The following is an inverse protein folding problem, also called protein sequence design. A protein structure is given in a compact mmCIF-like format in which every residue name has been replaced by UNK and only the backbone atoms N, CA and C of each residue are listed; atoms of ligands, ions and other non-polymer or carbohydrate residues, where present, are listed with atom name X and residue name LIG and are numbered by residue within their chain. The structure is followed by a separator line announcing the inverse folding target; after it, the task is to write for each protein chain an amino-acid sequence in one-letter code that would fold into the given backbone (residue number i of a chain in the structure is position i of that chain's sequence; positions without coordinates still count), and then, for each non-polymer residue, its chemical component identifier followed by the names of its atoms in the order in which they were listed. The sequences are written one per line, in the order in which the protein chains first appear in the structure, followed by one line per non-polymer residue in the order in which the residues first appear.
data_IF_189815240265
#
_entry.id   IF_189815240265
#
_cell.length_a   1.000
_cell.length_b   1.000
_cell.length_c   1.000
_cell.angle_alpha   90.00
_cell.angle_beta   90.00
_cell.angle_gamma   90.00
#
_symmetry.space_group_name_H-M   'P 1'
#
loop_
_entity.id
_entity.type
_entity.pdbx_description
1 polymer ?
#
# COMPACT_ATOMS: atom_id res chain seq x y z
N UNK A 1 8.55 23.56 7.18
CA UNK A 1 8.71 22.30 8.39
C UNK A 1 10.05 21.61 8.25
N UNK A 2 10.73 21.43 8.90
CA UNK A 2 12.08 20.33 8.68
C UNK A 2 11.47 19.02 8.15
N UNK A 3 11.40 18.59 7.23
CA UNK A 3 11.43 17.05 6.31
C UNK A 3 11.55 16.25 7.68
N UNK A 4 10.87 15.13 8.22
CA UNK A 4 10.58 14.04 8.75
C UNK A 4 11.92 13.36 8.27
N UNK A 5 12.66 12.91 8.82
CA UNK A 5 13.96 11.90 8.82
C UNK A 5 13.89 10.55 7.71
N UNK A 6 12.25 10.84 7.56
CA UNK A 6 11.55 9.35 6.92
C UNK A 6 11.47 9.90 5.65
N UNK A 7 10.73 11.24 5.38
CA UNK A 7 11.29 11.74 3.92
C UNK A 7 12.00 11.87 3.41
N UNK A 8 13.08 11.07 3.56
CA UNK A 8 14.33 11.37 3.23
C UNK A 8 14.60 10.24 1.80
N UNK A 9 14.14 8.67 2.54
CA UNK A 9 14.11 7.58 2.55
C UNK A 9 13.32 7.43 0.84
N UNK A 10 14.05 7.10 -0.45
CA UNK A 10 13.48 6.07 -1.15
C UNK A 10 13.54 4.64 -1.58
N UNK A 11 12.49 4.48 -1.44
CA UNK A 11 12.79 2.62 -1.72
C UNK A 11 12.17 2.10 -2.95
N UNK A 12 12.42 0.80 -3.26
CA UNK A 12 12.50 0.56 -4.91
C UNK A 12 12.83 -1.16 -5.02
N UNK A 13 11.81 -1.81 -5.40
CA UNK A 13 12.50 -3.31 -5.53
C UNK A 13 13.90 -3.41 -6.77
N UNK A 14 14.29 -4.19 -6.34
CA UNK A 14 15.27 -4.65 -7.50
C UNK A 14 14.48 -5.61 -8.89
N UNK A 15 14.71 -5.24 -9.80
CA UNK A 15 14.03 -5.69 -11.02
C UNK A 15 14.51 -7.46 -10.97
N UNK A 16 15.54 -7.96 -10.60
CA UNK A 16 16.00 -9.35 -10.55
C UNK A 16 16.59 -9.95 -9.59
N UNK A 17 16.61 -9.07 -8.63
CA UNK A 17 17.22 -9.46 -7.54
C UNK A 17 16.25 -9.39 -5.91
N UNK A 18 16.62 -10.26 -4.55
CA UNK A 18 15.75 -10.52 -3.62
C UNK A 18 15.96 -9.40 -2.36
N UNK A 19 16.20 -8.17 -3.01
CA UNK A 19 16.38 -6.71 -2.64
C UNK A 19 15.72 -5.88 -2.53
N UNK A 20 15.47 -5.26 -2.03
CA UNK A 20 14.73 -3.57 -1.85
C UNK A 20 15.87 -2.71 -2.11
N UNK A 21 16.30 -1.38 -2.92
CA UNK A 21 17.36 -0.61 -2.98
C UNK A 21 16.78 0.41 -2.00
N UNK A 22 17.93 1.06 -1.03
CA UNK A 22 17.13 2.36 -0.74
C UNK A 22 18.18 3.26 -0.75
N UNK A 23 17.46 4.50 -1.26
CA UNK A 23 18.25 5.80 -1.41
C UNK A 23 18.33 6.90 0.07
N UNK A 24 19.10 7.18 0.78
CA UNK A 24 19.08 8.16 1.44
C UNK A 24 19.11 9.76 0.34
N UNK A 25 17.92 10.14 0.45
CA UNK A 25 18.34 11.48 -0.95
C UNK A 25 18.77 12.69 -0.09
N UNK A 26 18.87 12.55 1.27
CA UNK A 26 19.79 13.66 1.92
C UNK A 26 21.68 13.30 1.90
N UNK A 27 21.69 12.03 2.14
CA UNK A 27 23.02 11.75 1.71
C UNK A 27 23.32 11.68 0.51
N UNK A 28 22.56 11.19 -0.66
CA UNK A 28 22.68 10.51 -2.09
C UNK A 28 23.19 9.19 -1.92
N UNK A 29 22.69 8.54 -0.98
CA UNK A 29 23.87 7.01 -0.86
C UNK A 29 22.71 6.26 -0.77
N UNK A 30 23.40 5.02 -1.73
CA UNK A 30 22.03 3.86 -2.33
C UNK A 30 22.56 2.47 -0.81
N UNK A 31 21.78 2.24 -0.33
CA UNK A 31 21.77 0.84 0.66
C UNK A 31 21.14 -0.18 0.58
N UNK A 32 21.14 -1.61 0.32
CA UNK A 32 20.40 -2.68 0.38
C UNK A 32 19.31 -2.86 1.76
N UNK A 33 18.45 -3.35 1.23
CA UNK A 33 17.38 -4.30 2.47
C UNK A 33 16.99 -5.53 1.89
N UNK A 34 17.48 -6.46 2.59
CA UNK A 34 16.75 -7.70 1.83
C UNK A 34 15.58 -7.91 2.33
N UNK A 35 14.70 -8.38 1.15
CA UNK A 35 12.91 -9.23 1.73
C UNK A 35 12.89 -9.85 2.69
N UNK A 36 11.84 -10.03 3.06
CA UNK A 36 11.47 -11.17 3.90
C UNK A 36 11.59 -12.23 3.13
N UNK A 37 12.31 -13.58 4.24
CA UNK A 37 12.52 -14.63 2.81
C UNK A 37 11.62 -15.32 2.27
N UNK A 38 10.17 -15.07 2.47
CA UNK A 38 9.39 -16.06 1.71
C UNK A 38 9.32 -15.33 0.58
N UNK A 39 9.63 -13.90 0.25
CA UNK A 39 9.86 -13.30 -0.73
C UNK A 39 11.06 -13.10 -1.38
N UNK A 40 11.82 -13.43 -1.36
CA UNK A 40 13.17 -14.02 -1.65
C UNK A 40 13.42 -14.72 -3.06
N UNK A 41 12.60 -15.82 -3.37
CA UNK A 41 12.80 -16.55 -3.90
C UNK A 41 11.28 -16.49 -5.28
N UNK A 42 10.40 -15.43 -4.92
CA UNK A 42 9.08 -14.98 -5.58
C UNK A 42 10.01 -13.81 -6.86
N UNK A 43 10.68 -14.32 -8.19
CA UNK A 43 10.64 -13.48 -9.49
C UNK A 43 9.23 -13.17 -9.27
N UNK A 44 9.50 -11.55 -9.99
CA UNK A 44 8.50 -10.47 -10.36
C UNK A 44 7.33 -10.07 -9.93
N UNK A 45 7.31 -10.63 -8.70
CA UNK A 45 6.08 -10.26 -7.75
C UNK A 45 5.92 -8.25 -7.44
N UNK A 46 4.34 -7.74 -7.02
CA UNK A 46 4.78 -6.65 -7.08
C UNK A 46 4.49 -6.23 -5.42
N UNK A 47 4.97 -5.86 -4.94
CA UNK A 47 4.97 -5.37 -3.74
C UNK A 47 4.77 -3.95 -3.16
N UNK A 48 4.00 -3.48 -2.21
CA UNK A 48 4.04 -2.00 -1.89
C UNK A 48 5.04 -1.75 -0.40
N UNK A 49 5.70 -0.55 -0.31
CA UNK A 49 6.36 -0.31 0.80
C UNK A 49 5.90 0.50 1.50
N UNK A 50 5.24 1.16 2.43
CA UNK A 50 5.25 2.45 3.19
C UNK A 50 5.25 2.66 4.40
N UNK A 51 5.09 3.54 5.48
CA UNK A 51 5.77 4.10 6.35
C UNK A 51 4.19 4.13 7.46
N UNK A 52 4.18 3.59 7.92
CA UNK A 52 2.71 3.60 9.29
C UNK A 52 3.09 5.58 9.98
N UNK A 53 2.20 5.51 10.78
CA UNK A 53 2.50 6.85 11.54
C UNK A 53 3.41 6.68 12.25
N UNK A 54 3.51 5.88 13.13
CA UNK A 54 4.65 5.75 14.05
C UNK A 54 6.05 5.20 13.61
N UNK A 55 6.09 5.34 11.96
CA UNK A 55 6.95 5.71 11.44
C UNK A 55 7.95 4.04 11.00
N UNK A 56 7.13 3.08 11.42
CA UNK A 56 7.40 1.78 11.20
C UNK A 56 7.43 1.32 9.37
N UNK A 57 8.43 0.50 9.04
CA UNK A 57 8.37 0.39 7.66
C UNK A 57 7.55 -1.11 7.73
N UNK A 58 6.76 -0.84 6.11
CA UNK A 58 5.59 -1.75 6.28
C UNK A 58 6.47 -2.15 4.61
N UNK A 59 5.84 -4.08 4.36
CA UNK A 59 5.96 -4.36 3.00
C UNK A 59 4.81 -5.18 3.49
N UNK A 60 3.99 -4.98 1.53
CA UNK A 60 2.56 -5.53 1.90
C UNK A 60 2.62 -6.36 0.32
N UNK A 61 2.67 -6.98 0.33
CA UNK A 61 2.49 -8.22 -0.79
C UNK A 61 1.37 -9.31 -1.04
N UNK A 62 1.27 -9.55 -2.61
CA UNK A 62 0.14 -10.38 -2.97
C UNK A 62 0.96 -11.80 -3.69
N UNK A 63 0.41 -12.76 -3.35
CA UNK A 63 0.95 -13.55 -3.85
C UNK A 63 0.71 -14.25 -5.00
N UNK A 64 -0.82 -14.12 -5.25
CA UNK A 64 -1.62 -14.27 -6.50
C UNK A 64 -2.83 -13.31 -6.57
N UNK A 65 -2.87 -12.97 -7.39
CA UNK A 65 -3.83 -11.63 -7.87
C UNK A 65 -5.21 -11.88 -7.94
N UNK A 66 -5.51 -13.32 -8.20
CA UNK A 66 -6.86 -13.59 -8.41
C UNK A 66 -7.61 -13.97 -6.84
N UNK A 67 -8.65 -13.28 -6.43
CA UNK A 67 -9.25 -12.74 -5.04
C UNK A 67 -9.17 -14.22 -4.90
N UNK A 68 -10.13 -15.80 -5.36
CA UNK A 68 -10.36 -16.54 -5.09
C UNK A 68 -9.15 -17.73 -4.44
N UNK A 69 -7.85 -16.96 -5.12
CA UNK A 69 -6.56 -18.01 -4.66
C UNK A 69 -5.82 -17.08 -3.76
N UNK A 70 -5.77 -15.87 -3.95
CA UNK A 70 -4.44 -14.81 -3.30
C UNK A 70 -4.72 -14.70 -2.11
N UNK A 71 -3.67 -14.38 -1.69
CA UNK A 71 -3.23 -14.21 0.26
C UNK A 71 -2.47 -12.64 -0.06
N UNK A 72 -3.12 -11.84 0.93
CA UNK A 72 -2.43 -10.79 1.11
C UNK A 72 -1.50 -11.16 2.41
N UNK A 73 -0.39 -10.35 1.91
CA UNK A 73 0.67 -10.84 3.77
C UNK A 73 1.40 -9.02 3.76
N UNK A 74 0.96 -9.01 5.26
CA UNK A 74 1.56 -7.81 5.75
C UNK A 74 2.61 -8.16 6.33
N UNK A 75 3.83 -6.98 6.56
CA UNK A 75 5.30 -7.47 7.18
C UNK A 75 5.51 -5.76 7.77
N UNK A 76 5.52 -5.63 8.78
CA UNK A 76 6.58 -4.60 9.69
C UNK A 76 7.85 -4.97 10.07
N UNK A 77 8.82 -4.18 9.83
CA UNK A 77 10.61 -4.07 10.23
C UNK A 77 10.20 -3.43 11.53
N UNK A 78 10.55 -4.22 12.52
CA UNK A 78 10.58 -3.83 14.25
C UNK A 78 11.98 -5.14 14.53
N UNK A 79 12.45 -3.85 15.44
CA UNK A 79 13.85 -4.50 16.10
C UNK A 79 13.64 -5.97 17.22
N UNK A 80 14.27 -7.07 17.11
CA UNK A 80 13.81 -8.43 17.36
C UNK A 80 14.64 -7.75 18.91
N UNK A 81 14.89 -8.79 19.89
CA UNK A 81 15.57 -8.40 21.43
C UNK A 81 16.54 -8.22 21.30
N UNK A 82 17.30 -8.29 20.39
CA UNK A 82 18.58 -7.69 19.91
C UNK A 82 19.00 -6.29 19.59
N UNK A 83 18.00 -5.98 19.33
CA UNK A 83 17.58 -3.90 18.36
C UNK A 83 17.50 -4.61 17.25
N UNK A 84 17.97 -5.16 16.74
CA UNK A 84 18.31 -5.82 15.22
C UNK A 84 16.89 -5.56 14.28
N UNK A 85 17.02 -4.52 13.63
CA UNK A 85 15.61 -4.48 12.78
C UNK A 85 15.56 -5.34 11.88
N UNK A 86 14.14 -6.15 12.33
CA UNK A 86 14.14 -7.55 11.01
C UNK A 86 12.68 -7.33 10.29
N UNK A 87 12.76 -8.12 9.24
CA UNK A 87 11.37 -8.05 8.76
C UNK A 87 10.20 -8.83 9.50
N UNK A 88 9.05 -8.65 10.46
CA UNK A 88 8.58 -9.53 10.93
C UNK A 88 6.77 -10.11 10.59
N UNK A 89 6.32 -10.74 10.19
CA UNK A 89 5.34 -11.10 9.47
C UNK A 89 4.00 -10.48 10.18
N UNK A 90 3.01 -9.45 9.70
CA UNK A 90 2.30 -9.57 11.09
C UNK A 90 0.65 -9.86 10.79
N UNK A 91 0.67 -10.07 9.57
CA UNK A 91 -0.91 -10.79 9.17
C UNK A 91 -0.46 -11.45 7.94
N UNK A 92 -1.71 -12.03 7.65
CA UNK A 92 -2.02 -13.22 6.05
C UNK A 92 -3.85 -12.43 6.35
N UNK A 93 -4.42 -11.71 5.13
CA UNK A 93 -5.69 -11.93 5.12
C UNK A 93 -5.55 -13.05 3.79
N UNK A 94 -6.78 -13.53 3.48
CA UNK A 94 -7.74 -13.95 2.15
C UNK A 94 -8.13 -13.03 1.49
N UNK A 95 -8.04 -12.77 -0.16
CA UNK A 95 -8.59 -12.25 -0.84
C UNK A 95 -9.44 -11.90 -0.87
N UNK A 96 -10.77 -12.89 -1.33
CA UNK A 96 -12.05 -13.35 -0.98
C UNK A 96 -12.42 -12.38 -0.01
N UNK A 97 -12.18 -12.30 1.02
CA UNK A 97 -12.55 -11.65 2.61
C UNK A 97 -13.29 -10.07 2.04
N UNK A 98 -11.86 -8.99 1.00
CA UNK A 98 -11.96 -8.25 0.75
C UNK A 98 -12.98 -8.03 -0.42
N UNK A 99 -13.30 -8.98 -1.21
CA UNK A 99 -14.60 -9.67 -2.34
C UNK A 99 -15.55 -9.03 -1.85
N UNK A 100 -16.10 -10.37 -0.55
CA UNK A 100 -16.99 -10.28 -0.05
C UNK A 100 -17.49 -9.11 0.92
N UNK A 101 -16.44 -8.13 1.72
CA UNK A 101 -16.85 -7.18 2.06
C UNK A 101 -17.29 -6.15 1.04
N UNK A 102 -16.18 -6.05 -0.33
CA UNK A 102 -17.01 -4.96 -1.25
C UNK A 102 -18.78 -5.35 -1.57
N UNK A 103 -19.22 -6.30 -1.83
CA UNK A 103 -20.54 -6.97 -2.74
C UNK A 103 -20.31 -6.80 -3.69
N UNK A 104 -18.93 -6.67 -4.57
CA UNK A 104 -18.16 -6.99 -5.68
C UNK A 104 -18.62 -7.71 -6.29
N UNK A 105 -19.31 -9.07 -5.69
CA UNK A 105 -19.12 -10.48 -5.96
C UNK A 105 -20.43 -11.38 -6.19
N UNK A 106 -21.45 -10.44 -6.45
CA UNK A 106 -22.60 -11.28 -6.87
C UNK A 106 -22.82 -12.18 -7.91
N UNK A 107 -21.76 -11.78 -8.88
CA UNK A 107 -22.12 -12.35 -10.31
C UNK A 107 -20.83 -12.46 -10.76
N UNK A 108 -19.66 -12.29 -10.29
CA UNK A 108 -18.10 -12.30 -10.99
C UNK A 108 -17.81 -13.50 -10.49
N UNK A 109 -16.61 -14.45 -10.97
CA UNK A 109 -15.84 -15.06 -10.17
C UNK A 109 -14.29 -14.81 -10.63
N UNK A 110 -13.96 -14.30 -11.58
CA UNK A 110 -12.53 -13.65 -11.67
C UNK A 110 -12.30 -12.01 -11.78
N UNK A 111 -12.35 -11.82 -9.69
CA UNK A 111 -11.92 -10.84 -9.55
C UNK A 111 -10.40 -10.60 -8.81
N UNK A 112 -9.32 -9.59 -9.50
CA UNK A 112 -8.44 -9.48 -9.20
C UNK A 112 -8.19 -8.49 -8.54
N UNK A 113 -7.71 -8.49 -7.42
CA UNK A 113 -7.40 -7.30 -6.30
C UNK A 113 -5.83 -6.90 -6.58
N UNK A 114 -5.17 -5.37 -6.95
CA UNK A 114 -4.13 -5.15 -6.85
C UNK A 114 -3.71 -4.42 -5.12
N UNK A 115 -2.62 -4.31 -5.26
CA UNK A 115 -2.23 -3.28 -3.66
C UNK A 115 -2.04 -2.38 -4.16
N UNK A 116 -2.61 -0.62 -4.08
CA UNK A 116 -2.51 0.53 -4.89
C UNK A 116 -1.73 0.87 -4.16
N UNK A 117 -1.44 0.96 -2.71
CA UNK A 117 -0.37 1.75 -2.54
C UNK A 117 -0.38 1.62 -0.40
N UNK A 118 0.35 1.81 0.20
CA UNK A 118 0.60 2.14 1.85
C UNK A 118 0.76 3.17 1.94
N UNK A 119 -0.65 4.37 3.06
CA UNK A 119 -0.26 5.29 3.43
C UNK A 119 -0.62 5.26 4.66
N UNK A 120 0.15 5.83 5.52
CA UNK A 120 0.45 5.78 7.34
C UNK A 120 -0.17 4.19 7.38
N UNK A 121 -1.39 4.28 8.03
CA UNK A 121 -1.96 2.75 8.68
C UNK A 121 -2.40 2.42 8.05
N UNK A 122 -2.72 2.62 6.63
CA UNK A 122 -3.79 2.31 5.49
C UNK A 122 -3.33 1.65 4.47
N UNK A 123 -3.34 0.46 3.85
CA UNK A 123 -3.05 -0.36 3.12
C UNK A 123 -4.75 0.14 1.85
N UNK A 124 -4.37 0.77 0.84
CA UNK A 124 -5.05 0.66 -0.14
C UNK A 124 -5.20 -0.31 -1.36
N UNK A 125 -6.09 -1.13 -1.32
CA UNK A 125 -6.55 -1.67 -2.33
C UNK A 125 -7.81 -1.40 -3.61
N UNK A 126 -7.34 -2.24 -4.39
CA UNK A 126 -8.18 -1.72 -6.19
C UNK A 126 -8.48 -3.21 -6.87
N UNK A 127 -9.79 -3.42 -6.73
CA UNK A 127 -10.79 -4.32 -7.32
C UNK A 127 -11.21 -4.19 -8.74
N UNK A 128 -10.51 -5.41 -9.39
CA UNK A 128 -10.92 -5.00 -10.87
C UNK A 128 -11.62 -6.44 -11.37
N UNK A 129 -12.41 -5.93 -12.02
CA UNK A 129 -13.20 -7.07 -13.04
C UNK A 129 -13.50 -6.99 -14.34
N UNK A 130 -12.90 -7.67 -15.32
CA UNK A 130 -13.11 -7.69 -16.97
C UNK A 130 -11.49 -6.41 -17.37
N UNK A 131 -10.84 -6.38 -16.53
CA UNK A 131 -9.87 -5.17 -17.19
C UNK A 131 -10.61 -3.38 -16.62
N UNK A 132 -11.52 -3.57 -15.44
CA UNK A 132 -12.17 -2.16 -14.99
C UNK A 132 -12.12 -2.21 -13.19
N UNK A 133 -11.33 -1.39 -13.00
CA UNK A 133 -11.40 -0.92 -11.28
C UNK A 133 -12.81 -0.71 -10.99
N UNK A 134 -13.45 -1.64 -10.37
CA UNK A 134 -14.89 -1.08 -9.67
C UNK A 134 -14.55 -0.66 -8.55
N UNK A 135 -14.17 -1.18 -7.36
CA UNK A 135 -14.16 -1.26 -6.38
C UNK A 135 -12.47 -0.66 -5.48
N UNK A 136 -12.79 0.38 -4.74
CA UNK A 136 -11.10 0.96 -3.95
C UNK A 136 -11.81 0.86 -2.45
N UNK A 137 -11.13 -0.16 -1.73
CA UNK A 137 -10.56 -0.48 -0.40
C UNK A 137 -9.68 -0.37 0.16
N UNK A 138 -9.81 0.62 1.56
CA UNK A 138 -8.67 0.53 2.54
C UNK A 138 -9.03 -0.23 3.64
N UNK A 139 -7.72 -0.83 3.95
CA UNK A 139 -7.68 -1.83 5.25
C UNK A 139 -6.43 -1.35 5.84
N UNK A 140 -7.08 -1.05 7.68
CA UNK A 140 -6.13 -0.17 8.24
C UNK A 140 -5.06 -1.69 9.29
N UNK A 141 -4.21 -0.94 8.54
CA UNK A 141 -3.19 -2.39 8.92
C UNK A 141 -2.63 -2.50 10.76
N UNK A 142 -3.56 -1.64 11.56
CA UNK A 142 -3.41 -1.87 13.28
C UNK A 142 -5.00 -2.20 13.51
N UNK A 143 -6.00 -1.91 13.15
CA UNK A 143 -6.97 -2.71 13.17
C UNK A 143 -7.74 -3.76 12.54
N UNK A 144 -7.67 -4.00 11.49
CA UNK A 144 -7.85 -4.45 10.56
C UNK A 144 -9.12 -4.63 9.46
N UNK A 145 -9.41 -3.21 10.24
CA UNK A 145 -10.51 -2.68 9.49
C UNK A 145 -10.45 -2.45 7.88
N UNK A 146 -12.03 -2.74 7.06
CA UNK A 146 -11.53 -2.55 6.23
C UNK A 146 -12.80 -1.57 5.62
N UNK A 147 -12.48 -0.44 4.97
CA UNK A 147 -13.65 0.17 4.64
C UNK A 147 -13.63 0.55 3.14
N UNK A 148 -15.09 1.05 2.28
CA UNK A 148 -14.99 0.81 0.94
C UNK A 148 -14.75 2.28 1.03
N UNK A 149 -14.12 2.90 -0.27
CA UNK A 149 -13.69 4.36 -0.06
C UNK A 149 -14.97 4.53 -2.03
N UNK A 150 -14.81 4.08 -3.20
CA UNK A 150 -15.23 4.72 -4.11
C UNK A 150 -15.40 3.31 -4.74
N UNK A 151 -16.49 3.75 -6.00
CA UNK A 151 -16.87 2.87 -6.73
C UNK A 151 -16.53 2.87 -7.94
N UNK A 152 -15.08 3.37 -8.29
CA UNK A 152 -14.41 3.51 -9.21
C UNK A 152 -13.03 3.63 -8.99
N UNK A 153 -12.16 3.40 -9.97
CA UNK A 153 -10.71 3.46 -10.15
C UNK A 153 -10.55 4.93 -9.40
N UNK A 154 -9.33 4.88 -8.47
CA UNK A 154 -8.86 5.92 -7.96
C UNK A 154 -7.45 5.56 -7.69
N UNK A 155 -6.14 6.60 -8.18
CA UNK A 155 -5.06 6.12 -7.85
C UNK A 155 -4.55 7.14 -6.73
N UNK A 156 -4.22 6.76 -4.88
CA UNK A 156 -4.07 7.77 -3.86
C UNK A 156 -3.02 8.55 -4.93
N UNK A 157 -2.93 9.71 -4.10
CA UNK A 157 -1.95 11.15 -4.28
C UNK A 157 -1.33 11.31 -3.31
N UNK A 158 0.06 10.99 -3.30
CA UNK A 158 1.33 10.96 -1.98
C UNK A 158 1.66 12.34 -1.51
N UNK A 159 1.67 12.89 -2.66
CA UNK A 159 2.39 14.23 -2.11
C UNK A 159 1.35 15.23 -1.36
N UNK A 160 1.48 16.44 -0.68
CA UNK A 160 0.81 17.30 -0.20
C UNK A 160 0.03 18.17 -1.75
N UNK A 161 -1.11 17.99 -1.63
CA UNK A 161 -2.02 18.96 -2.47
C UNK A 161 -0.79 19.88 -2.90
N UNK A 162 -0.70 20.06 -4.14
CA UNK A 162 -0.35 21.37 -4.61
C UNK A 162 -1.55 22.77 -4.15
N UNK A 163 -0.74 23.90 -3.26
CA UNK A 163 -1.84 25.03 -3.19
C UNK A 163 -3.31 25.48 -4.40
N UNK A 164 -2.55 24.93 -5.53
CA UNK A 164 -3.17 25.36 -6.41
C UNK A 164 -4.32 24.41 -7.00
N UNK A 165 -4.72 23.05 -6.32
CA UNK A 165 -5.64 21.97 -6.22
C UNK A 165 -6.37 22.03 -5.04
N UNK A 166 -6.18 23.17 -3.73
CA UNK A 166 -7.25 23.49 -2.75
C UNK A 166 -7.92 24.05 -3.45
N UNK A 167 -8.84 23.86 -3.78
CA UNK A 167 -10.31 24.58 -3.85
C UNK A 167 -10.50 25.58 -2.97
N UNK A 168 -10.26 26.45 -3.01
CA UNK A 168 -10.79 27.87 -1.69
C UNK A 168 -12.17 27.60 -1.94
N UNK A 169 -12.37 26.93 -0.99
CA UNK A 169 -13.92 26.94 -0.15
C UNK A 169 -14.91 28.30 0.17
N UNK A 170 -14.18 29.63 -0.69
CA UNK A 170 -14.98 30.66 -0.89
C UNK A 170 -15.87 30.63 -2.14
N UNK A 171 -15.54 29.93 -3.09
CA UNK A 171 -16.63 30.42 -4.60
C UNK A 171 -17.49 29.64 -4.16
N UNK A 172 -17.93 29.21 -3.11
CA UNK A 172 -19.60 28.26 -3.14
C UNK A 172 -20.58 29.24 -2.45
N UNK A 173 -20.17 30.28 -2.03
CA UNK A 173 -20.93 31.74 -2.13
C UNK A 173 -21.00 33.41 -2.64
N UNK A 174 -21.35 32.41 -3.88
CA UNK A 174 -21.71 34.17 -5.02
C UNK A 174 -22.94 33.61 -5.84
N UNK A 175 -24.31 33.56 -5.20
CA UNK A 175 -25.67 34.63 -5.59
C UNK A 175 -25.98 34.42 -6.96
N UNK A 176 -26.88 33.91 -7.21
CA UNK A 176 -28.12 34.09 -8.20
C UNK A 176 -29.20 34.32 -7.43
N UNK A 177 -29.00 36.30 -7.08
CA UNK A 177 -30.64 36.58 -7.22
C UNK A 177 -31.46 36.87 -8.53
#
# INVERSE_FOLDING_TARGET
MPLNEFDRLVYWKHFSQPYIVVLDTGTLRLSRMDLPPPLQDMGSTEFKLGLTKDGRLSLVFIDHFLASKGMLAVWFRRADGDGVEKWMLHKIFALSEFVDFSMCSQEYHDVIVHPAEVIGDFLYLSLCYDGYTRCCLSLCLETDKVNKFFDHSVHPYIMACPPSLVCNKEDLETKVT
#
